data_IF_386889916528
#
_entry.id   IF_386889916528
#
_cell.length_a   1.000
_cell.length_b   1.000
_cell.length_c   1.000
_cell.angle_alpha   90.00
_cell.angle_beta   90.00
_cell.angle_gamma   90.00
#
_symmetry.space_group_name_H-M   'P 1'
#
loop_
_entity.id
_entity.type
_entity.pdbx_description
1 polymer ?
#
# COMPACT_ATOMS: atom_id res chain seq x y z
N UNK A 1 18.87 4.37 7.49
CA UNK A 1 19.19 3.73 6.22
C UNK A 1 17.60 2.44 6.31
N UNK A 2 17.17 2.76 5.16
CA UNK A 2 16.51 2.29 4.93
C UNK A 2 16.87 0.94 3.54
N UNK A 3 16.16 -0.49 4.88
CA UNK A 3 17.08 -1.92 5.06
C UNK A 3 16.17 -2.47 3.18
N UNK A 4 15.26 -1.50 3.10
CA UNK A 4 15.18 -2.33 1.54
C UNK A 4 15.15 -1.59 0.51
N UNK A 5 15.97 -0.49 0.42
CA UNK A 5 16.48 0.61 -0.47
C UNK A 5 17.29 -0.25 -1.38
N UNK A 6 17.34 -0.16 -2.94
CA UNK A 6 18.34 -1.03 -4.19
C UNK A 6 18.84 0.19 -4.37
N UNK A 7 19.61 0.43 -5.14
CA UNK A 7 20.16 1.08 -6.39
C UNK A 7 19.81 0.87 -8.01
N UNK A 8 19.92 -0.76 -8.12
CA UNK A 8 19.36 -1.64 -8.94
C UNK A 8 18.61 -2.38 -8.58
N UNK A 9 17.53 -2.77 -9.86
CA UNK A 9 16.49 -3.91 -9.82
C UNK A 9 17.61 -5.26 -10.35
N UNK A 10 16.46 -6.71 -10.33
CA UNK A 10 17.10 -7.93 -10.61
C UNK A 10 17.65 -7.38 -12.23
N UNK A 11 17.29 -6.56 -13.01
CA UNK A 11 17.94 -6.78 -14.14
C UNK A 11 19.08 -5.65 -14.44
N UNK A 12 19.33 -4.97 -13.45
CA UNK A 12 20.49 -4.01 -13.44
C UNK A 12 19.55 -2.55 -13.63
N UNK A 13 18.46 -2.12 -13.70
CA UNK A 13 18.30 -1.04 -14.10
C UNK A 13 18.21 -0.06 -12.73
N UNK A 14 18.59 0.99 -12.74
CA UNK A 14 18.22 1.73 -11.96
C UNK A 14 16.52 2.17 -11.08
N UNK A 15 17.00 1.91 -9.91
CA UNK A 15 16.08 2.18 -9.10
C UNK A 15 15.85 3.54 -8.73
N UNK A 16 13.81 4.32 -8.77
CA UNK A 16 13.91 5.43 -8.20
C UNK A 16 12.68 5.47 -7.82
N UNK A 17 12.60 6.63 -7.23
CA UNK A 17 11.42 7.09 -6.55
C UNK A 17 10.37 7.50 -7.45
N UNK A 18 9.05 7.06 -7.32
CA UNK A 18 7.95 7.57 -8.40
C UNK A 18 6.63 7.37 -7.44
N UNK A 19 6.05 8.15 -8.47
CA UNK A 19 4.79 8.37 -7.97
C UNK A 19 3.58 7.22 -8.60
N UNK A 20 3.13 6.47 -7.78
CA UNK A 20 2.32 5.29 -8.69
C UNK A 20 0.83 5.73 -8.87
N UNK A 21 0.50 6.18 -7.59
CA UNK A 21 -1.08 7.51 -7.48
C UNK A 21 -0.57 8.86 -7.15
N UNK A 22 -1.01 9.62 -7.98
CA UNK A 22 -0.97 11.17 -7.87
C UNK A 22 -1.99 11.61 -7.90
N UNK A 23 -2.23 12.66 -6.59
CA UNK A 23 -3.45 13.14 -6.30
C UNK A 23 -5.11 12.21 -7.03
N UNK A 24 -5.12 11.05 -6.76
CA UNK A 24 -6.24 9.90 -7.40
C UNK A 24 -5.77 9.58 -8.60
N UNK A 25 -5.17 9.65 -9.60
CA UNK A 25 -5.08 9.44 -10.51
C UNK A 25 -4.04 8.18 -10.43
N UNK A 26 -3.75 7.30 -11.03
CA UNK A 26 -3.02 6.50 -11.58
C UNK A 26 -2.32 6.78 -12.60
N UNK A 27 -0.94 6.73 -12.03
CA UNK A 27 0.61 7.34 -13.05
C UNK A 27 1.16 6.24 -13.84
N UNK A 28 1.57 5.07 -12.95
CA UNK A 28 2.13 4.05 -13.76
C UNK A 28 1.63 2.54 -13.02
N UNK A 29 2.02 1.52 -13.53
CA UNK A 29 2.38 0.79 -13.24
C UNK A 29 3.92 -0.20 -12.69
N UNK A 30 4.16 -0.77 -12.12
CA UNK A 30 5.27 -1.85 -11.65
C UNK A 30 5.55 -2.44 -13.40
N UNK A 31 6.78 -2.11 -13.44
CA UNK A 31 7.38 -2.77 -14.66
C UNK A 31 9.10 -3.45 -15.03
N UNK A 32 9.27 -4.51 -15.37
CA UNK A 32 10.32 -5.00 -15.45
C UNK A 32 10.84 -5.00 -17.00
N UNK A 33 11.93 -5.42 -17.58
CA UNK A 33 11.72 -4.95 -19.40
C UNK A 33 11.28 -5.87 -19.92
N UNK A 34 10.46 -7.08 -19.81
CA UNK A 34 9.66 -7.86 -20.68
C UNK A 34 8.50 -7.32 -20.46
N UNK A 35 7.60 -6.88 -19.44
CA UNK A 35 6.41 -6.55 -18.95
C UNK A 35 6.27 -4.97 -19.81
N UNK A 36 7.42 -4.24 -19.23
CA UNK A 36 7.70 -2.54 -20.09
C UNK A 36 7.11 -2.89 -21.58
N UNK A 37 8.22 -4.05 -22.57
CA UNK A 37 8.12 -4.11 -23.45
C UNK A 37 6.76 -4.85 -24.42
N UNK A 38 5.94 -5.48 -23.30
CA UNK A 38 4.51 -5.70 -23.91
C UNK A 38 3.70 -4.89 -23.78
N UNK A 39 3.76 -3.73 -23.02
CA UNK A 39 2.95 -2.27 -23.15
C UNK A 39 3.37 -1.33 -24.02
N UNK A 40 4.25 -1.38 -24.38
CA UNK A 40 5.30 -0.36 -25.32
C UNK A 40 5.78 0.69 -24.20
N UNK A 41 5.81 0.94 -22.98
CA UNK A 41 6.33 1.85 -21.94
C UNK A 41 7.80 1.51 -21.34
N UNK A 42 8.74 2.46 -21.08
CA UNK A 42 9.83 2.30 -20.69
C UNK A 42 9.97 1.37 -18.85
N UNK A 43 10.67 0.74 -18.69
CA UNK A 43 11.11 -0.17 -17.41
C UNK A 43 10.74 0.86 -16.39
N UNK A 44 9.92 0.61 -15.29
CA UNK A 44 10.24 0.96 -14.03
C UNK A 44 11.33 0.99 -12.85
N UNK A 45 12.15 -0.28 -13.46
CA UNK A 45 13.10 -0.38 -12.17
C UNK A 45 12.53 -1.13 -10.88
N UNK A 46 11.35 -2.24 -11.61
CA UNK A 46 10.52 -2.46 -10.68
C UNK A 46 11.04 -4.78 -11.02
N UNK A 47 12.00 -4.79 -11.63
CA UNK A 47 12.44 -6.40 -11.85
C UNK A 47 12.76 -7.17 -10.68
N UNK A 48 12.57 -8.22 -9.89
CA UNK A 48 12.41 -9.21 -9.12
C UNK A 48 13.08 -10.40 -8.89
N UNK A 49 14.27 -10.91 -8.92
CA UNK A 49 14.68 -12.27 -8.66
C UNK A 49 14.13 -13.43 -7.98
N UNK A 50 13.02 -14.36 -7.79
CA UNK A 50 12.04 -14.63 -7.07
C UNK A 50 12.09 -16.44 -7.79
N UNK A 51 12.54 -17.21 -7.06
CA UNK A 51 12.08 -18.49 -7.31
C UNK A 51 12.68 -19.10 -9.20
N UNK A 52 14.18 -18.54 -9.29
CA UNK A 52 14.67 -19.02 -10.82
C UNK A 52 14.15 -18.21 -11.73
N UNK A 53 13.10 -17.22 -11.94
CA UNK A 53 12.77 -16.43 -12.98
C UNK A 53 12.85 -14.80 -12.37
N UNK A 54 13.30 -13.96 -13.48
CA UNK A 54 12.69 -12.31 -13.07
C UNK A 54 11.23 -12.29 -13.27
N UNK A 55 10.58 -11.64 -12.18
CA UNK A 55 9.36 -11.69 -12.07
C UNK A 55 9.21 -9.72 -12.39
N UNK A 56 8.14 -9.13 -11.75
CA UNK A 56 7.83 -7.58 -11.05
C UNK A 56 7.39 -7.68 -9.56
N UNK A 57 8.20 -6.82 -8.73
CA UNK A 57 7.78 -6.16 -7.71
C UNK A 57 8.13 -4.99 -7.33
N UNK A 58 7.64 -4.48 -5.46
CA UNK A 58 7.87 -3.73 -5.31
C UNK A 58 8.60 -3.70 -4.74
N UNK A 59 9.39 -2.68 -3.72
CA UNK A 59 10.01 -2.12 -2.21
C UNK A 59 9.69 -1.94 -1.40
N UNK A 60 9.36 -0.59 -1.14
CA UNK A 60 8.43 0.13 -0.32
C UNK A 60 7.47 1.05 -1.64
N UNK A 61 6.44 0.83 -0.60
CA UNK A 61 5.07 1.46 -1.00
C UNK A 61 4.77 2.55 -0.23
N UNK A 62 4.53 3.91 0.21
CA UNK A 62 3.66 4.60 1.44
C UNK A 62 3.27 5.41 0.48
N UNK A 63 2.16 5.65 1.89
CA UNK A 63 0.92 7.01 1.78
C UNK A 63 1.56 8.19 1.77
N UNK A 64 1.72 9.33 1.06
CA UNK A 64 2.32 11.02 1.70
C UNK A 64 1.38 11.08 2.53
N UNK A 65 2.36 11.88 3.46
CA UNK A 65 1.59 12.75 4.86
C UNK A 65 0.50 13.81 4.07
N UNK A 66 -0.97 13.70 5.18
CA UNK A 66 -1.43 15.08 4.52
C UNK A 66 -1.12 15.82 5.30
N UNK A 67 -2.09 16.76 5.60
CA UNK A 67 -1.73 18.32 6.09
C UNK A 67 -2.56 18.01 7.63
N UNK A 68 -3.26 16.85 8.14
CA UNK A 68 -4.34 17.04 9.58
C UNK A 68 -3.49 16.21 10.34
N UNK A 69 -3.08 16.82 11.90
CA UNK A 69 -3.19 15.62 12.75
C UNK A 69 -3.92 14.93 12.91
N UNK A 70 -3.75 13.43 13.83
CA UNK A 70 -4.67 12.88 14.10
C UNK A 70 -5.86 13.26 15.11
N UNK A 71 -5.66 14.08 15.68
CA UNK A 71 -7.04 15.05 16.58
C UNK A 71 -7.87 15.85 15.31
N UNK A 72 -7.16 16.50 14.83
CA UNK A 72 -7.69 17.26 13.39
C UNK A 72 -8.70 16.41 12.47
N UNK A 73 -8.03 15.05 12.38
CA UNK A 73 -8.46 13.96 11.36
C UNK A 73 -10.30 13.37 12.09
N UNK A 74 -10.04 12.85 13.60
CA UNK A 74 -11.15 12.37 14.18
C UNK A 74 -12.31 13.40 14.88
N UNK A 75 -11.90 14.68 14.88
CA UNK A 75 -12.51 15.65 15.71
C UNK A 75 -14.17 15.55 15.32
N UNK A 76 -14.42 15.32 14.02
CA UNK A 76 -15.75 15.63 13.54
C UNK A 76 -16.43 14.44 13.16
N UNK A 77 -15.78 13.28 14.15
CA UNK A 77 -16.42 11.84 13.73
C UNK A 77 -17.48 11.76 14.80
N UNK A 78 -18.84 11.76 14.95
CA UNK A 78 -19.45 11.52 15.80
C UNK A 78 -20.07 10.29 16.38
N UNK A 79 -19.64 9.06 15.54
CA UNK A 79 -19.82 7.78 16.04
C UNK A 79 -18.98 7.19 14.72
N UNK A 80 -17.74 6.16 15.14
CA UNK A 80 -16.57 5.75 13.98
C UNK A 80 -15.38 4.41 14.77
N UNK A 81 -14.82 3.81 14.20
CA UNK A 81 -14.24 3.13 13.92
C UNK A 81 -12.48 3.58 13.69
N UNK A 82 -11.75 3.77 14.35
CA UNK A 82 -10.32 3.81 14.33
C UNK A 82 -9.56 2.56 14.52
N UNK A 83 -9.15 2.13 13.00
CA UNK A 83 -8.68 0.76 12.93
C UNK A 83 -6.96 0.85 12.92
N UNK A 84 -6.16 -0.16 14.15
CA UNK A 84 -4.80 0.62 14.24
C UNK A 84 -4.37 -1.17 13.39
N UNK A 85 -4.63 -2.18 13.33
CA UNK A 85 -4.06 -3.33 12.62
C UNK A 85 -5.42 -4.28 11.89
N UNK A 86 -4.69 -4.86 11.14
CA UNK A 86 -5.72 -5.68 10.00
C UNK A 86 -4.51 -7.19 10.10
N UNK A 87 -5.35 -7.84 10.12
CA UNK A 87 -4.99 -9.47 10.22
C UNK A 87 -5.71 -10.15 9.17
N UNK A 88 -5.37 -11.10 8.17
CA UNK A 88 -5.79 -11.86 7.14
C UNK A 88 -5.99 -11.67 5.77
N UNK A 89 -5.10 -10.58 5.27
CA UNK A 89 -5.16 -9.97 4.20
C UNK A 89 -4.67 -10.75 3.03
N UNK A 90 -3.62 -11.84 3.48
CA UNK A 90 -3.52 -12.86 2.73
C UNK A 90 -4.48 -13.90 1.95
N UNK A 91 -5.20 -13.97 2.87
CA UNK A 91 -6.31 -14.56 2.39
C UNK A 91 -7.85 -14.05 2.17
N UNK A 92 -7.85 -12.60 2.50
CA UNK A 92 -9.21 -11.95 2.66
C UNK A 92 -9.19 -11.35 1.59
N UNK A 93 -7.86 -11.14 0.68
CA UNK A 93 -8.10 -10.38 -0.33
C UNK A 93 -8.15 -10.84 -1.71
N UNK A 94 -9.46 -10.89 -2.54
CA UNK A 94 -9.44 -10.44 -4.00
C UNK A 94 -8.90 -9.73 -4.81
N UNK A 95 -7.26 -10.09 -5.48
CA UNK A 95 -6.50 -8.57 -6.38
C UNK A 95 -7.50 -8.37 -7.43
N UNK A 96 -8.39 -9.50 -7.85
CA UNK A 96 -8.47 -9.54 -9.23
C UNK A 96 -9.92 -8.66 -9.29
N UNK A 97 -10.61 -8.95 -8.28
CA UNK A 97 -12.00 -7.59 -8.10
C UNK A 97 -11.70 -6.30 -7.16
N UNK A 98 -10.95 -6.68 -6.25
CA UNK A 98 -10.45 -5.78 -5.25
C UNK A 98 -11.48 -5.46 -4.31
N UNK A 99 -12.06 -6.35 -4.45
CA UNK A 99 -12.58 -6.84 -2.46
C UNK A 99 -11.84 -7.50 -1.41
N UNK A 100 -12.03 -7.26 -0.13
CA UNK A 100 -11.04 -7.79 0.55
C UNK A 100 -12.66 -7.75 2.10
N UNK A 101 -12.08 -8.74 2.65
CA UNK A 101 -12.89 -8.76 4.13
C UNK A 101 -11.58 -9.32 5.19
N UNK A 102 -11.17 -8.73 5.89
CA UNK A 102 -9.97 -8.69 6.88
C UNK A 102 -10.83 -8.72 8.47
N UNK A 103 -9.83 -9.59 9.34
CA UNK A 103 -9.96 -9.33 10.82
C UNK A 103 -9.46 -7.29 10.87
N UNK A 104 -10.32 -6.98 12.15
CA UNK A 104 -9.46 -5.89 12.48
C UNK A 104 -9.64 -5.66 13.69
N UNK A 105 -8.76 -4.89 14.29
CA UNK A 105 -8.22 -4.30 15.51
C UNK A 105 -8.86 -2.70 15.74
N UNK A 106 -8.89 -1.95 16.69
CA UNK A 106 -8.90 -1.11 16.79
C UNK A 106 -9.35 0.08 18.18
N UNK A 107 -10.01 0.71 18.02
CA UNK A 107 -10.95 1.81 18.87
C UNK A 107 -12.11 2.46 18.30
N UNK A 108 -12.84 2.62 19.44
CA UNK A 108 -14.37 3.33 19.11
C UNK A 108 -14.45 4.76 19.27
N UNK A 109 -14.56 5.43 18.15
CA UNK A 109 -14.26 7.00 18.08
C UNK A 109 -15.59 7.57 18.13
N UNK A 110 -16.03 8.45 19.35
CA UNK A 110 -16.72 9.30 20.48
C UNK A 110 -17.02 10.42 19.93
N UNK A 111 -17.79 11.26 19.70
CA UNK A 111 -17.55 12.83 19.58
C UNK A 111 -16.34 13.26 19.49
N UNK A 112 -15.19 12.58 18.29
CA UNK A 112 -14.45 13.26 18.00
C UNK A 112 -12.79 12.90 19.11
N UNK A 113 -13.51 11.58 19.78
CA UNK A 113 -12.37 11.16 20.83
C UNK A 113 -12.02 9.49 20.47
N UNK A 114 -11.23 9.21 21.26
CA UNK A 114 -10.99 7.60 21.47
C UNK A 114 -11.65 7.31 22.41
N UNK A 115 -12.51 6.22 22.44
CA UNK A 115 -13.34 5.64 23.56
C UNK A 115 -12.65 3.50 23.68
N UNK A 116 -13.67 2.94 24.00
CA UNK A 116 -13.12 1.68 24.34
C UNK A 116 -12.28 1.04 22.82
N UNK A 117 -11.28 0.11 23.35
CA UNK A 117 -10.89 -0.69 22.31
C UNK A 117 -12.20 -2.00 21.95
N UNK A 118 -11.92 -2.01 20.73
CA UNK A 118 -12.57 -2.77 19.88
C UNK A 118 -11.96 -3.95 19.09
N UNK A 119 -12.14 -5.29 19.20
CA UNK A 119 -11.63 -6.54 19.53
C UNK A 119 -12.30 -7.34 18.26
N UNK A 120 -11.74 -7.68 17.02
CA UNK A 120 -12.62 -8.80 16.11
C UNK A 120 -14.02 -7.92 15.24
N UNK A 121 -13.24 -7.04 14.91
CA UNK A 121 -13.95 -6.71 14.05
C UNK A 121 -13.52 -7.30 12.75
N UNK A 122 -14.83 -7.69 11.98
CA UNK A 122 -14.78 -8.13 10.46
C UNK A 122 -15.20 -7.06 9.75
N UNK A 123 -14.25 -6.22 8.41
CA UNK A 123 -15.08 -4.57 7.40
C UNK A 123 -14.90 -5.90 6.30
#
# INVERSE_FOLDING_TARGET
RNVYFSYFDGEGVACTNKDVIKNGKLMTYFYNRETAKKDGVETTGNAFWGGGKIGTAFGNVFVKPGKKSFDELISDIKEGVYITDVAGLQTGMNANSGDFSCQAEGFLIKDGKLDKPLNLITS
#
